data_IF_588836543087
#
_entry.id   IF_588836543087
#
_cell.length_a   1.000
_cell.length_b   1.000
_cell.length_c   1.000
_cell.angle_alpha   90.00
_cell.angle_beta   90.00
_cell.angle_gamma   90.00
#
_symmetry.space_group_name_H-M   'P 1'
#
loop_
_entity.id
_entity.type
_entity.pdbx_description
1 polymer ?
#
# COMPACT_ATOMS: atom_id res chain seq x y z
N UNK A 1 -30.67 -6.51 14.57
CA UNK A 1 -30.38 -7.34 13.57
C UNK A 1 -29.12 -6.50 12.63
N UNK A 2 -28.71 -5.73 12.83
CA UNK A 2 -26.98 -4.75 12.01
C UNK A 2 -26.08 -5.11 12.33
N UNK A 3 -25.61 -5.88 14.16
CA UNK A 3 -24.22 -5.87 15.00
C UNK A 3 -23.36 -6.44 14.06
N UNK A 4 -24.26 -8.02 13.28
CA UNK A 4 -23.79 -9.20 12.53
C UNK A 4 -23.06 -8.29 11.29
N UNK A 5 -23.34 -7.12 10.67
CA UNK A 5 -22.81 -6.62 9.26
C UNK A 5 -21.32 -5.76 9.68
N UNK A 6 -21.88 -5.28 11.06
CA UNK A 6 -21.09 -4.20 11.58
C UNK A 6 -19.21 -5.32 11.49
N UNK A 7 -19.52 -6.42 11.63
CA UNK A 7 -18.03 -6.91 12.20
C UNK A 7 -17.75 -7.62 10.76
N UNK A 8 -18.31 -7.67 9.82
CA UNK A 8 -17.53 -8.02 8.36
C UNK A 8 -17.29 -7.74 7.65
N UNK A 9 -18.03 -6.26 7.53
CA UNK A 9 -17.02 -5.42 6.45
C UNK A 9 -15.84 -5.09 6.46
N UNK A 10 -14.94 -4.76 7.90
CA UNK A 10 -13.33 -4.13 8.04
C UNK A 10 -12.93 -5.30 7.06
N UNK A 11 -12.74 -6.20 7.76
CA UNK A 11 -12.24 -7.54 6.68
C UNK A 11 -12.16 -7.70 5.06
N UNK A 12 -13.43 -7.70 5.04
CA UNK A 12 -13.84 -7.31 3.27
C UNK A 12 -12.65 -5.92 2.51
N UNK A 13 -13.29 -5.29 3.55
CA UNK A 13 -12.58 -3.85 3.25
C UNK A 13 -10.91 -4.13 3.09
N UNK A 14 -10.10 -4.85 4.25
CA UNK A 14 -8.64 -5.30 4.35
C UNK A 14 -8.70 -5.68 3.00
N UNK A 15 -9.21 -6.85 2.89
CA UNK A 15 -9.16 -7.91 1.42
C UNK A 15 -9.23 -7.35 -0.17
N UNK A 16 -10.20 -6.59 -0.15
CA UNK A 16 -10.92 -6.14 -1.33
C UNK A 16 -9.29 -5.00 -1.86
N UNK A 17 -9.07 -4.36 -0.77
CA UNK A 17 -8.01 -3.30 -0.77
C UNK A 17 -6.53 -3.88 -1.02
N UNK A 18 -6.12 -4.91 -0.53
CA UNK A 18 -5.11 -5.83 -1.18
C UNK A 18 -5.27 -6.42 -2.31
N UNK A 19 -6.10 -6.84 -2.30
CA UNK A 19 -7.01 -7.28 -3.82
C UNK A 19 -6.22 -5.96 -5.29
N UNK A 20 -7.07 -5.06 -4.40
CA UNK A 20 -6.82 -3.77 -5.89
C UNK A 20 -5.34 -3.54 -5.47
N UNK A 21 -5.02 -3.52 -4.65
CA UNK A 21 -3.07 -2.96 -4.38
C UNK A 21 -2.44 -4.10 -4.84
N UNK A 22 -2.45 -5.24 -4.92
CA UNK A 22 -1.84 -6.41 -5.44
C UNK A 22 -1.92 -6.23 -7.33
N UNK A 23 -2.64 -6.41 -7.36
CA UNK A 23 -3.64 -6.12 -8.91
C UNK A 23 -2.88 -4.97 -9.49
N UNK A 24 -3.47 -3.59 -9.27
CA UNK A 24 -2.87 -2.53 -9.74
C UNK A 24 -0.58 -3.08 -9.47
N UNK A 25 -0.72 -3.16 -8.57
CA UNK A 25 1.46 -4.04 -8.28
C UNK A 25 1.71 -5.35 -9.39
N UNK A 26 1.00 -5.91 -10.22
CA UNK A 26 1.47 -6.93 -11.06
C UNK A 26 0.92 -6.12 -12.32
N UNK A 27 0.55 -5.33 -12.41
CA UNK A 27 -0.05 -4.72 -13.75
C UNK A 27 1.08 -3.97 -14.04
N UNK A 28 2.32 -3.54 -13.06
CA UNK A 28 3.34 -2.54 -12.96
C UNK A 28 4.50 -3.22 -12.89
N UNK A 29 4.85 -4.64 -12.28
CA UNK A 29 5.67 -5.56 -12.31
C UNK A 29 5.33 -6.83 -12.66
N UNK A 30 5.42 -7.08 -14.14
CA UNK A 30 5.22 -8.22 -14.86
C UNK A 30 6.41 -9.37 -14.51
N UNK A 31 6.87 -9.80 -12.76
CA UNK A 31 7.59 -10.41 -12.37
C UNK A 31 6.70 -11.80 -11.58
N UNK A 32 7.17 -13.00 -12.31
CA UNK A 32 6.21 -14.03 -11.87
C UNK A 32 6.34 -14.39 -10.54
N UNK A 33 7.76 -14.35 -9.45
CA UNK A 33 8.06 -14.95 -8.43
C UNK A 33 7.50 -13.58 -7.51
N UNK A 34 7.48 -12.53 -7.67
CA UNK A 34 7.22 -11.20 -7.49
C UNK A 34 5.41 -11.28 -7.22
N UNK A 35 4.70 -11.71 -7.86
CA UNK A 35 3.38 -12.00 -7.88
C UNK A 35 2.49 -12.73 -6.07
N UNK A 36 4.06 -14.30 -6.72
CA UNK A 36 3.45 -15.04 -5.41
C UNK A 36 4.13 -14.29 -4.10
N UNK A 37 4.74 -13.85 -4.20
CA UNK A 37 5.93 -13.63 -2.88
C UNK A 37 4.98 -12.22 -2.41
N UNK A 38 4.55 -11.14 -3.12
CA UNK A 38 4.33 -10.02 -2.27
C UNK A 38 2.81 -10.12 -1.97
N UNK A 39 2.15 -10.93 -2.18
CA UNK A 39 0.78 -10.33 -1.02
C UNK A 39 1.07 -10.97 0.41
N UNK A 40 2.17 -12.13 0.38
CA UNK A 40 2.51 -12.68 1.56
C UNK A 40 3.03 -11.49 2.22
N UNK A 41 3.94 -11.43 1.64
CA UNK A 41 4.88 -9.72 2.68
C UNK A 41 3.69 -9.01 3.05
N UNK A 42 2.32 -8.74 2.58
CA UNK A 42 1.50 -7.81 2.96
C UNK A 42 0.68 -8.38 3.96
N UNK A 43 0.06 -9.32 4.27
CA UNK A 43 -0.64 -10.35 4.84
C UNK A 43 0.82 -9.92 5.73
N UNK A 44 1.72 -10.36 6.11
CA UNK A 44 2.57 -10.73 7.19
C UNK A 44 2.36 -8.94 7.96
N UNK A 45 2.91 -8.50 7.03
CA UNK A 45 2.93 -6.55 7.75
C UNK A 45 1.70 -6.24 7.89
N UNK A 46 0.65 -6.99 7.54
CA UNK A 46 -0.80 -6.68 8.44
C UNK A 46 -1.69 -7.26 9.82
N UNK A 47 -0.65 -8.39 9.95
CA UNK A 47 -0.61 -9.36 11.33
C UNK A 47 0.51 -8.63 12.18
N UNK A 48 1.14 -8.24 11.56
CA UNK A 48 2.13 -7.20 12.59
C UNK A 48 1.60 -6.34 12.87
N UNK A 49 1.06 -5.16 12.08
CA UNK A 49 0.47 -4.24 12.24
C UNK A 49 -0.43 -4.09 13.42
N UNK A 50 -1.62 -5.48 13.34
CA UNK A 50 -2.61 -5.90 13.97
C UNK A 50 -2.18 -6.16 15.18
N UNK A 51 -1.22 -6.78 15.61
CA UNK A 51 0.06 -7.52 16.69
C UNK A 51 0.23 -6.38 17.52
N UNK A 52 0.85 -5.07 17.00
CA UNK A 52 1.52 -4.45 17.91
C UNK A 52 -0.12 -3.33 18.19
N UNK A 53 -0.87 -2.73 17.36
CA UNK A 53 -2.17 -2.47 17.77
C UNK A 53 -3.02 -3.02 18.48
N UNK A 54 -3.04 -4.14 18.73
CA UNK A 54 -3.62 -4.99 19.89
C UNK A 54 -2.70 -4.61 21.60
N UNK A 55 -1.56 -4.54 21.56
CA UNK A 55 -0.43 -4.24 22.23
C UNK A 55 -0.76 -2.76 22.85
N UNK A 56 -1.84 -2.14 22.12
CA UNK A 56 -1.78 -0.63 22.71
C UNK A 56 -2.72 -0.81 22.90
N UNK A 57 -4.16 -1.62 22.70
CA UNK A 57 -5.24 -1.51 23.14
C UNK A 57 -6.24 -1.10 22.58
N UNK A 58 -5.46 -0.90 20.77
CA UNK A 58 -6.71 -1.21 19.56
C UNK A 58 -7.46 -2.07 19.20
N UNK A 59 -9.03 -1.71 18.65
CA UNK A 59 -9.71 -2.43 18.83
C UNK A 59 -9.18 -3.41 16.77
N UNK A 60 -9.70 -4.40 17.01
CA UNK A 60 -8.89 -4.73 15.57
C UNK A 60 -9.62 -4.44 14.22
N UNK A 61 -10.82 -4.11 14.16
CA UNK A 61 -11.92 -2.87 13.28
C UNK A 61 -11.00 -2.01 12.97
N UNK A 62 -10.49 -1.37 13.88
CA UNK A 62 -10.02 0.13 14.18
C UNK A 62 -8.45 -0.15 13.15
N UNK A 63 -7.46 -1.24 13.05
CA UNK A 63 -6.53 -1.65 12.44
C UNK A 63 -7.05 -2.53 11.38
N UNK A 64 -7.93 -2.69 11.13
CA UNK A 64 -8.48 -3.47 9.80
C UNK A 64 -8.18 -2.24 8.65
N UNK A 65 -9.34 -1.37 9.17
CA UNK A 65 -9.60 0.13 8.25
C UNK A 65 -8.49 0.98 8.47
N UNK A 66 -7.62 1.24 8.94
CA UNK A 66 -6.08 1.77 9.17
C UNK A 66 -5.19 1.00 7.55
N UNK A 67 -5.09 -0.01 8.01
CA UNK A 67 -4.29 -1.02 7.27
C UNK A 67 -4.90 -0.94 5.26
N UNK A 68 -6.60 -1.01 5.32
CA UNK A 68 -7.57 -0.86 4.08
C UNK A 68 -6.82 0.73 4.14
N UNK A 69 -6.77 1.57 4.50
CA UNK A 69 -6.51 3.58 4.02
C UNK A 69 -5.13 2.89 3.81
N UNK A 70 -4.10 2.93 4.25
CA UNK A 70 -2.49 2.58 4.09
C UNK A 70 -2.42 1.64 2.90
N UNK A 71 -2.96 0.76 2.38
CA UNK A 71 -3.28 0.00 1.18
C UNK A 71 -3.28 1.30 -0.12
N UNK A 72 -4.61 1.49 -0.01
CA UNK A 72 -5.07 2.31 -0.54
C UNK A 72 -4.31 3.49 -1.21
N UNK A 73 -4.15 4.32 -0.03
CA UNK A 73 -3.08 5.40 0.13
C UNK A 73 -1.94 5.19 -1.11
N UNK A 74 -0.93 4.21 -0.46
CA UNK A 74 0.32 3.30 -0.96
C UNK A 74 -0.16 3.21 -2.42
N UNK A 75 -1.32 2.67 -2.86
CA UNK A 75 -1.38 2.35 -4.39
C UNK A 75 -1.56 3.97 -4.93
N UNK A 76 -2.23 4.91 -4.48
CA UNK A 76 -2.58 6.09 -5.15
C UNK A 76 -0.82 6.55 -5.35
N UNK A 77 -0.27 6.55 -3.90
CA UNK A 77 1.20 7.08 -3.98
C UNK A 77 2.04 6.28 -5.15
N UNK A 78 1.99 5.88 -5.11
CA UNK A 78 2.90 4.45 -5.88
C UNK A 78 2.14 4.71 -7.80
N UNK A 79 0.99 5.03 -8.04
CA UNK A 79 0.83 5.41 -9.01
C UNK A 79 1.45 6.45 -10.04
N UNK A 80 2.32 7.16 -10.01
CA UNK A 80 2.66 8.07 -10.56
C UNK A 80 4.26 6.86 -10.45
N UNK A 81 4.92 6.43 -10.02
CA UNK A 81 5.62 5.36 -9.83
C UNK A 81 5.75 4.57 -11.01
N UNK A 82 4.48 4.17 -11.18
CA UNK A 82 4.37 2.90 -12.42
C UNK A 82 4.84 2.50 -13.11
N UNK A 83 5.68 3.45 -14.46
CA UNK A 83 6.35 3.33 -15.24
C UNK A 83 7.56 3.42 -14.95
N UNK A 84 8.44 3.53 -13.91
CA UNK A 84 9.91 2.87 -13.15
C UNK A 84 9.72 1.74 -12.36
N UNK A 85 8.22 1.05 -12.39
CA UNK A 85 8.65 -0.28 -12.26
C UNK A 85 8.00 -0.93 -13.19
N UNK A 86 7.72 -1.12 -14.16
CA UNK A 86 7.44 -1.63 -15.69
C UNK A 86 9.15 -1.51 -15.95
N UNK A 87 9.57 -0.37 -15.92
CA UNK A 87 11.09 -0.28 -16.88
C UNK A 87 11.87 -1.27 -16.04
N UNK A 88 12.07 -0.96 -14.30
CA UNK A 88 12.68 -1.68 -13.75
C UNK A 88 12.63 -3.48 -13.73
N UNK A 89 10.89 -3.82 -13.66
CA UNK A 89 10.67 -4.93 -14.11
C UNK A 89 11.33 -5.74 -15.08
N UNK A 90 10.94 -5.09 -16.65
CA UNK A 90 11.97 -5.41 -17.84
C UNK A 90 13.11 -5.48 -17.96
N UNK A 91 13.94 -4.75 -17.40
CA UNK A 91 15.55 -4.34 -17.42
C UNK A 91 15.74 -6.30 -16.15
N UNK A 92 15.21 -6.39 -15.36
CA UNK A 92 15.50 -7.20 -14.02
C UNK A 92 15.40 -9.00 -15.44
N UNK A 93 13.89 -8.79 -15.81
CA UNK A 93 13.58 -10.17 -17.31
C UNK A 93 14.84 -9.58 -17.95
N UNK A 94 15.73 -8.93 -18.22
CA UNK A 94 16.54 -9.13 -19.47
C UNK A 94 17.96 -9.36 -18.43
N UNK A 95 18.21 -9.14 -17.50
CA UNK A 95 19.21 -8.86 -16.50
C UNK A 95 20.31 -8.21 -16.44
N UNK A 96 20.36 -7.42 -17.16
CA UNK A 96 20.78 -5.68 -17.19
C UNK A 96 20.14 -5.24 -15.85
N UNK A 97 21.97 -4.51 -15.47
CA UNK A 97 21.95 -3.73 -14.35
C UNK A 97 22.06 -2.67 -14.23
N UNK A 98 21.16 -1.34 -14.88
CA UNK A 98 21.05 -0.24 -14.95
C UNK A 98 21.66 0.41 -13.86
N UNK A 99 22.99 1.30 -13.40
CA UNK A 99 23.16 1.72 -12.13
C UNK A 99 22.60 3.03 -11.83
N UNK A 100 21.91 4.01 -12.87
CA UNK A 100 21.29 5.12 -12.39
C UNK A 100 19.97 5.34 -13.30
N UNK A 101 18.56 5.38 -12.15
CA UNK A 101 17.80 5.71 -12.49
C UNK A 101 17.56 7.24 -12.63
N UNK A 102 17.20 8.12 -13.98
CA UNK A 102 16.57 9.30 -13.84
C UNK A 102 15.84 9.33 -13.31
N UNK A 103 15.37 9.73 -12.14
CA UNK A 103 13.80 10.04 -11.10
C UNK A 103 13.51 11.22 -11.68
N UNK A 104 11.99 11.00 -12.34
CA UNK A 104 11.70 12.21 -12.89
C UNK A 104 10.69 13.06 -11.40
N UNK A 105 11.36 14.09 -11.60
CA UNK A 105 11.01 15.39 -10.64
C UNK A 105 9.84 15.41 -10.47
N UNK A 106 8.38 15.23 -10.92
CA UNK A 106 6.93 15.11 -10.98
C UNK A 106 6.91 14.09 -9.78
N UNK A 107 7.36 12.77 -9.69
CA UNK A 107 7.22 12.08 -8.39
C UNK A 107 7.41 12.72 -7.13
N UNK A 108 8.85 13.77 -6.94
CA UNK A 108 9.43 14.10 -5.74
C UNK A 108 8.07 14.83 -5.51
N UNK A 109 7.86 15.82 -6.70
CA UNK A 109 6.66 16.55 -6.38
C UNK A 109 5.65 16.13 -5.63
N UNK A 110 4.73 15.02 -6.26
CA UNK A 110 3.52 14.50 -6.18
C UNK A 110 3.91 13.76 -4.38
N UNK A 111 5.12 13.47 -3.91
CA UNK A 111 5.42 12.92 -2.58
C UNK A 111 5.57 13.89 -1.84
N UNK A 112 5.97 14.77 -2.16
CA UNK A 112 5.98 15.69 -1.42
C UNK A 112 4.98 16.24 -1.11
N UNK A 113 4.08 16.86 -2.23
CA UNK A 113 2.22 17.34 -1.96
C UNK A 113 2.01 16.33 -0.74
N UNK A 114 1.71 14.73 -0.99
CA UNK A 114 0.77 14.14 -0.55
C UNK A 114 1.64 14.10 1.24
N UNK A 115 2.80 13.82 1.54
CA UNK A 115 3.22 14.24 2.80
C UNK A 115 3.00 15.69 3.41
N UNK A 116 2.95 16.71 2.74
CA UNK A 116 2.51 17.74 3.07
C UNK A 116 1.18 17.87 3.62
N UNK A 117 -0.22 17.27 2.55
CA UNK A 117 -1.37 17.35 3.13
C UNK A 117 -1.49 16.39 4.35
N UNK A 118 -1.18 15.32 4.57
CA UNK A 118 -0.73 14.35 5.59
C UNK A 118 -0.84 14.61 6.60
N UNK A 119 0.07 15.50 6.65
CA UNK A 119 0.80 16.59 7.85
C UNK A 119 -0.30 17.29 8.58
N UNK A 120 -0.74 18.13 7.50
CA UNK A 120 -1.89 19.35 7.89
C UNK A 120 -3.20 18.39 7.94
N UNK A 121 -3.72 17.71 7.71
CA UNK A 121 -4.77 16.85 7.83
C UNK A 121 -4.23 16.42 9.33
N UNK A 122 -3.55 15.52 9.85
CA UNK A 122 -3.12 15.12 11.24
C UNK A 122 -2.70 16.34 11.97
N UNK A 123 -2.18 17.80 11.80
CA UNK A 123 -2.27 18.81 12.84
C UNK A 123 -4.11 19.21 12.68
N UNK A 124 -4.53 19.72 11.99
CA UNK A 124 -6.22 19.69 11.63
C UNK A 124 -7.07 18.66 12.93
N UNK A 125 -6.69 17.66 12.68
CA UNK A 125 -7.25 16.68 13.51
C UNK A 125 -7.31 16.35 14.74
N UNK A 126 -5.83 16.90 15.68
CA UNK A 126 -5.15 17.10 16.52
C UNK A 126 -5.83 18.18 17.42
N UNK A 127 -6.45 18.95 16.42
CA UNK A 127 -7.18 20.20 17.26
C UNK A 127 -8.62 20.09 17.43
#
# INVERSE_FOLDING_TARGET
>A
MFTSLATEWPWLLAVIALVIHCSAMAKWVPIQRFWTVYPFIWVLCGVGAVAIGSSQGFALTDMLVLCSFALVGLTIGLFPTRKLFVMWAHEINRGEQQESYPYPRSHLAFCGVSVIVAVLAAFLLVQ
#
